data_IF_475604592406
#
_entry.id   IF_475604592406
#
_cell.length_a   1.000
_cell.length_b   1.000
_cell.length_c   1.000
_cell.angle_alpha   90.00
_cell.angle_beta   90.00
_cell.angle_gamma   90.00
#
_symmetry.space_group_name_H-M   'P 1'
#
loop_
_entity.id
_entity.type
_entity.pdbx_description
1 polymer ?
#
# COMPACT_ATOMS: atom_id res chain seq x y z
N UNK A 1 2.78 -8.95 0.91
CA UNK A 1 2.05 -9.03 0.51
C UNK A 1 0.79 -9.78 0.57
N UNK A 2 -0.28 -9.77 1.70
CA UNK A 2 -0.72 -11.14 2.12
C UNK A 2 -2.62 -10.45 1.58
N UNK A 3 -2.63 -12.18 1.00
CA UNK A 3 -4.27 -11.92 -0.12
C UNK A 3 -5.16 -11.21 0.50
N UNK A 4 -5.28 -11.38 1.54
CA UNK A 4 -6.76 -10.76 2.49
C UNK A 4 -6.42 -9.36 2.43
N UNK A 5 -5.40 -8.79 2.64
CA UNK A 5 -5.24 -7.52 3.00
C UNK A 5 -4.98 -6.73 1.50
N UNK A 6 -4.56 -7.47 0.19
CA UNK A 6 -4.94 -7.15 -0.86
C UNK A 6 -6.18 -6.67 -1.99
N UNK A 7 -7.06 -7.59 -1.32
CA UNK A 7 -8.41 -7.34 -1.49
C UNK A 7 -9.28 -6.26 -0.49
N UNK A 8 -8.11 -5.83 0.63
CA UNK A 8 -8.80 -5.04 1.89
C UNK A 8 -10.03 -5.68 1.76
N UNK A 9 -9.53 -7.13 2.67
CA UNK A 9 -10.59 -7.84 3.24
C UNK A 9 -11.19 -7.72 4.28
N UNK A 10 -12.28 -7.88 4.70
CA UNK A 10 -12.82 -7.86 6.14
C UNK A 10 -12.23 -8.91 7.15
N UNK A 11 -12.33 -9.44 8.05
CA UNK A 11 -12.55 -10.22 9.24
C UNK A 11 -13.84 -11.51 9.25
N UNK A 12 -13.41 -12.15 8.59
CA UNK A 12 -14.73 -13.81 8.38
C UNK A 12 -14.40 -14.23 9.54
N UNK A 13 -15.52 -13.71 9.93
CA UNK A 13 -16.40 -14.28 11.38
C UNK A 13 -17.02 -15.48 11.32
N UNK A 14 -17.58 -15.66 10.03
CA UNK A 14 -18.49 -17.03 9.62
C UNK A 14 -17.41 -18.36 9.62
N UNK A 15 -16.25 -18.24 8.75
CA UNK A 15 -15.13 -19.06 8.90
C UNK A 15 -14.57 -19.43 10.39
N UNK A 16 -14.37 -18.41 10.98
CA UNK A 16 -14.04 -18.57 12.88
C UNK A 16 -15.50 -19.39 13.35
N UNK A 17 -16.60 -19.27 13.06
CA UNK A 17 -17.40 -19.49 13.75
C UNK A 17 -17.68 -20.65 13.67
N UNK A 18 -17.42 -21.68 12.09
CA UNK A 18 -17.59 -22.38 11.56
C UNK A 18 -16.63 -23.59 12.12
N UNK A 19 -14.91 -23.08 11.84
CA UNK A 19 -14.12 -23.90 12.21
C UNK A 19 -13.19 -24.21 13.50
N UNK A 20 -13.81 -22.88 14.22
CA UNK A 20 -13.14 -22.88 15.91
C UNK A 20 -11.79 -22.58 15.51
N UNK A 21 -11.17 -21.98 14.48
CA UNK A 21 -9.32 -22.10 14.41
C UNK A 21 -9.71 -20.39 14.67
N UNK A 22 -8.88 -19.81 15.12
CA UNK A 22 -8.79 -18.23 15.63
C UNK A 22 -7.90 -17.71 14.79
N UNK A 23 -6.84 -18.19 13.45
CA UNK A 23 -7.21 -17.63 13.06
C UNK A 23 -7.15 -17.94 11.08
N UNK A 24 -8.41 -18.42 11.32
CA UNK A 24 -9.11 -18.17 10.18
C UNK A 24 -9.96 -16.77 9.68
N UNK A 25 -10.18 -16.06 10.74
CA UNK A 25 -10.37 -14.67 11.05
C UNK A 25 -9.54 -13.98 9.93
N UNK A 26 -8.87 -14.00 9.31
CA UNK A 26 -8.05 -13.55 8.01
C UNK A 26 -7.85 -14.65 7.30
N UNK A 27 -8.31 -15.77 7.19
CA UNK A 27 -8.00 -16.33 5.89
C UNK A 27 -9.13 -16.84 5.10
N UNK A 28 -9.87 -15.75 4.45
CA UNK A 28 -11.19 -15.70 3.83
C UNK A 28 -10.60 -16.48 2.29
N UNK A 29 -11.64 -17.63 2.13
CA UNK A 29 -11.61 -18.26 0.74
C UNK A 29 -12.79 -17.15 -0.26
N UNK A 30 -11.55 -16.28 -0.95
CA UNK A 30 -12.07 -15.84 -2.20
C UNK A 30 -12.39 -16.67 -3.14
N UNK A 31 -13.89 -16.57 -3.74
CA UNK A 31 -14.57 -17.10 -4.95
C UNK A 31 -13.54 -16.27 -6.08
N UNK A 32 -13.80 -16.88 -7.42
CA UNK A 32 -13.40 -16.18 -9.10
C UNK A 32 -14.36 -14.82 -9.06
N UNK A 33 -15.32 -14.97 -9.33
CA UNK A 33 -16.18 -14.12 -9.01
C UNK A 33 -16.50 -13.08 -7.99
N UNK A 34 -15.73 -13.34 -6.37
CA UNK A 34 -16.06 -12.60 -5.78
C UNK A 34 -14.54 -11.53 -5.72
N UNK A 35 -13.53 -12.22 -6.17
CA UNK A 35 -12.11 -11.72 -6.92
C UNK A 35 -12.67 -10.62 -7.74
N UNK A 36 -12.97 -10.44 -9.20
CA UNK A 36 -13.45 -10.00 -9.91
C UNK A 36 -14.78 -9.00 -9.45
N UNK A 37 -15.45 -8.99 -8.95
CA UNK A 37 -16.14 -7.82 -7.76
C UNK A 37 -14.99 -6.92 -7.07
N UNK A 38 -13.99 -7.39 -6.17
CA UNK A 38 -13.39 -7.07 -5.32
C UNK A 38 -12.34 -6.26 -5.58
N UNK A 39 -11.87 -6.55 -6.60
CA UNK A 39 -11.07 -5.62 -7.70
C UNK A 39 -11.32 -4.23 -8.01
N UNK A 40 -12.59 -4.27 -8.28
CA UNK A 40 -13.22 -3.06 -8.81
C UNK A 40 -13.73 -2.20 -7.20
N UNK A 41 -13.65 -2.18 -6.82
CA UNK A 41 -13.17 -1.22 -5.14
C UNK A 41 -12.50 -0.18 -5.20
N UNK A 42 -12.75 0.76 -4.94
CA UNK A 42 -11.46 2.14 -5.29
C UNK A 42 -10.24 1.40 -4.72
N UNK A 43 -10.72 1.31 -3.02
CA UNK A 43 -9.05 0.89 -1.93
C UNK A 43 -8.25 -0.34 -3.29
N UNK A 44 -9.19 -0.94 -3.61
CA UNK A 44 -8.57 -2.14 -4.64
C UNK A 44 -7.58 -1.22 -5.92
N UNK A 45 -8.09 -1.10 -6.38
CA UNK A 45 -7.93 -0.21 -7.63
C UNK A 45 -6.48 0.76 -7.08
N UNK A 46 -7.04 1.65 -6.07
CA UNK A 46 -5.73 2.01 -5.62
C UNK A 46 -4.48 1.66 -5.02
N UNK A 47 -4.59 0.61 -4.66
CA UNK A 47 -3.39 -0.53 -4.25
C UNK A 47 -2.78 -1.15 -5.38
N UNK A 48 -3.99 -1.45 -6.58
CA UNK A 48 -3.24 -2.11 -7.50
C UNK A 48 -2.48 -0.62 -8.37
N UNK A 49 -2.96 0.77 -8.45
CA UNK A 49 -1.75 1.58 -9.19
C UNK A 49 -0.69 1.62 -8.09
N UNK A 50 -0.45 1.84 -7.05
CA UNK A 50 0.84 1.99 -5.84
C UNK A 50 1.33 1.12 -6.55
N UNK A 51 1.21 -0.24 -6.61
CA UNK A 51 1.90 -1.60 -6.37
C UNK A 51 2.59 -1.28 -8.35
N UNK A 52 2.11 -1.74 -8.52
CA UNK A 52 2.13 -0.95 -10.42
C UNK A 52 3.43 0.12 -10.24
N UNK A 53 3.46 1.15 -9.58
CA UNK A 53 4.42 2.09 -9.76
C UNK A 53 5.32 1.97 -8.76
N UNK A 54 5.36 1.41 -7.89
CA UNK A 54 6.11 0.56 -6.88
C UNK A 54 7.09 -0.85 -7.52
N UNK A 55 6.59 -1.35 -8.50
CA UNK A 55 7.41 -1.97 -9.81
C UNK A 55 7.83 -1.59 -10.74
N UNK A 56 7.63 -0.38 -10.95
CA UNK A 56 8.04 0.06 -12.35
C UNK A 56 8.91 1.22 -12.27
N UNK A 57 9.12 1.90 -10.78
CA UNK A 57 9.78 3.48 -10.66
C UNK A 57 11.21 2.98 -10.80
N UNK A 58 12.82 3.45 -11.29
CA UNK A 58 13.84 3.14 -10.41
C UNK A 58 13.99 3.96 -9.39
N UNK A 59 13.57 4.92 -8.48
CA UNK A 59 13.22 5.21 -7.17
C UNK A 59 13.46 4.01 -6.03
N UNK A 60 13.03 2.55 -5.91
CA UNK A 60 13.21 1.45 -5.52
C UNK A 60 14.17 0.43 -5.69
N UNK A 61 15.04 0.76 -6.61
CA UNK A 61 15.38 -0.13 -6.82
C UNK A 61 16.38 -0.75 -5.42
N UNK A 62 16.94 -2.06 -5.37
CA UNK A 62 17.74 -2.29 -4.30
C UNK A 62 19.11 -1.96 -3.90
N UNK A 63 19.84 -1.41 -4.78
CA UNK A 63 21.34 -0.42 -4.88
C UNK A 63 20.88 0.66 -4.09
N UNK A 64 19.51 1.53 -4.53
CA UNK A 64 18.91 3.12 -3.61
C UNK A 64 19.35 3.39 -2.26
N UNK A 65 19.13 4.15 -1.90
CA UNK A 65 18.99 5.14 -0.90
C UNK A 65 17.00 4.60 0.39
N UNK A 66 17.35 4.99 1.44
CA UNK A 66 15.92 5.87 2.27
C UNK A 66 16.60 6.40 3.58
N UNK A 67 15.84 7.64 3.37
CA UNK A 67 16.30 8.74 4.02
C UNK A 67 14.72 8.67 4.63
N UNK A 68 14.20 8.66 6.22
CA UNK A 68 13.16 8.89 7.03
C UNK A 68 13.58 9.82 7.53
N UNK A 69 12.69 11.22 7.89
CA UNK A 69 12.28 11.86 9.28
C UNK A 69 10.81 12.02 9.49
N UNK A 70 11.15 12.74 10.94
CA UNK A 70 9.60 12.98 11.50
C UNK A 70 9.54 14.38 11.27
N UNK A 71 8.82 15.31 10.75
CA UNK A 71 8.63 16.68 10.29
C UNK A 71 7.99 17.05 11.46
N UNK A 72 7.13 16.32 12.54
CA UNK A 72 6.87 16.42 14.05
C UNK A 72 6.02 15.07 14.25
N UNK A 73 5.61 15.18 15.87
CA UNK A 73 4.37 14.10 16.65
C UNK A 73 3.91 13.23 15.50
N UNK A 74 3.88 14.23 14.17
CA UNK A 74 2.17 13.24 14.00
C UNK A 74 2.70 12.88 12.17
N UNK A 75 3.87 13.84 11.53
CA UNK A 75 4.31 13.77 10.40
C UNK A 75 5.52 13.10 9.88
N UNK A 76 5.30 12.26 8.79
CA UNK A 76 6.50 11.71 8.29
C UNK A 76 6.92 12.16 7.07
N UNK A 77 8.27 12.38 6.79
CA UNK A 77 8.71 12.03 5.14
C UNK A 77 9.73 10.79 5.05
N UNK A 78 9.47 10.56 3.87
CA UNK A 78 10.01 9.46 3.57
C UNK A 78 10.85 9.78 1.84
N UNK A 79 11.92 9.84 1.46
CA UNK A 79 12.47 9.61 1.05
C UNK A 79 13.10 8.19 -0.16
N UNK A 80 12.98 7.78 -1.12
CA UNK A 80 13.92 6.82 -1.89
C UNK A 80 14.21 7.06 -3.11
N UNK A 81 15.26 6.93 -2.95
CA UNK A 81 16.22 7.17 -4.42
C UNK A 81 17.11 6.08 -4.93
N UNK A 82 16.98 5.86 -6.32
CA UNK A 82 18.26 5.13 -6.80
C UNK A 82 19.64 5.12 -6.16
N UNK A 83 20.30 4.53 -7.13
CA UNK A 83 21.75 4.60 -6.44
C UNK A 83 22.49 6.11 -6.66
N UNK A 84 21.96 6.58 -8.02
CA UNK A 84 22.88 7.59 -8.95
C UNK A 84 22.20 8.64 -8.12
N UNK A 85 20.60 9.00 -7.77
CA UNK A 85 19.50 9.73 -7.26
C UNK A 85 19.29 10.85 -8.05
N UNK A 86 19.19 9.51 -9.97
CA UNK A 86 18.36 10.43 -10.81
C UNK A 86 17.02 10.37 -10.82
N UNK A 87 16.44 9.14 -10.06
CA UNK A 87 15.07 9.22 -9.65
C UNK A 87 14.71 9.21 -8.43
N UNK A 88 13.84 9.97 -7.99
CA UNK A 88 13.95 10.10 -6.25
C UNK A 88 12.14 10.16 -6.19
N UNK A 89 11.99 9.46 -5.36
CA UNK A 89 10.49 9.25 -4.65
C UNK A 89 10.01 9.35 -3.54
N UNK A 90 9.09 10.40 -2.99
CA UNK A 90 8.78 11.19 -1.82
C UNK A 90 7.38 10.78 -1.43
N UNK A 91 7.16 10.77 0.26
CA UNK A 91 5.95 10.73 0.34
C UNK A 91 5.74 11.37 1.88
N UNK A 92 5.03 12.19 2.24
CA UNK A 92 4.68 13.09 3.10
C UNK A 92 3.49 12.39 3.73
N UNK A 93 3.15 12.20 5.32
CA UNK A 93 2.42 11.12 5.60
C UNK A 93 2.07 12.19 7.08
N UNK A 94 1.01 12.42 7.28
CA UNK A 94 -0.25 13.47 8.22
C UNK A 94 -1.35 12.56 8.86
N UNK A 95 -0.49 11.62 10.14
CA UNK A 95 -0.68 10.79 10.54
C UNK A 95 -2.21 11.37 11.58
N UNK A 96 -2.31 12.43 11.97
CA UNK A 96 -3.55 13.27 12.78
C UNK A 96 -4.71 13.32 11.93
N UNK A 97 -4.30 13.71 10.19
CA UNK A 97 -5.37 13.94 9.01
C UNK A 97 -5.54 12.91 8.42
N UNK A 98 -5.19 11.93 8.60
CA UNK A 98 -5.11 10.53 7.41
C UNK A 98 -4.61 10.71 6.00
N UNK A 99 -3.74 11.60 5.75
CA UNK A 99 -3.94 12.38 4.53
C UNK A 99 -1.98 11.54 4.34
N UNK A 100 -1.63 11.80 2.77
CA UNK A 100 -0.85 12.11 2.41
C UNK A 100 -0.51 13.29 1.15
N UNK A 101 0.81 13.43 0.55
CA UNK A 101 1.15 13.94 -0.74
C UNK A 101 2.07 13.20 -0.93
N UNK A 102 2.64 11.75 -2.16
CA UNK A 102 3.15 11.65 -2.62
C UNK A 102 4.09 12.21 -4.45
N UNK A 103 5.19 12.34 -4.55
CA UNK A 103 5.55 13.00 -5.65
C UNK A 103 7.12 11.74 -6.07
N UNK A 104 7.18 11.97 -7.00
CA UNK A 104 8.41 11.38 -7.92
C UNK A 104 9.14 12.58 -8.78
N UNK A 105 10.51 12.77 -8.19
CA UNK A 105 11.20 13.88 -8.97
C UNK A 105 10.17 15.11 -9.33
N UNK A 106 9.65 15.80 -8.11
CA UNK A 106 8.63 16.62 -8.10
C UNK A 106 7.51 17.01 -8.81
N UNK A 107 6.92 15.32 -9.57
CA UNK A 107 5.91 15.49 -9.84
C UNK A 107 4.81 14.69 -9.12
N UNK A 108 3.83 15.44 -8.49
CA UNK A 108 2.45 14.29 -7.66
C UNK A 108 2.20 13.69 -8.47
N UNK A 109 1.83 12.36 -7.72
CA UNK A 109 1.32 11.04 -8.14
C UNK A 109 0.15 10.92 -7.20
N UNK A 110 -0.76 10.74 -7.80
CA UNK A 110 -2.28 10.06 -6.80
C UNK A 110 -2.27 8.76 -7.31
N UNK A 111 -3.06 8.26 -6.36
CA UNK A 111 -3.57 6.44 -6.57
C UNK A 111 -5.15 6.08 -6.22
N UNK A 112 -5.76 7.52 -6.45
CA UNK A 112 -7.07 7.21 -6.58
C UNK A 112 -8.08 6.13 -7.44
#
# INVERSE_FOLDING_TARGET
MYYVGFLAGKNDLELLEETKEGRNINRHYYSNEEIAQEVKRPVVQALIKLFSYRNQSAAFDLDGSIDVELLNEHSLHIVRSNADKSVSAEVVIHLKDLTYTASENGQLMAFE
#
